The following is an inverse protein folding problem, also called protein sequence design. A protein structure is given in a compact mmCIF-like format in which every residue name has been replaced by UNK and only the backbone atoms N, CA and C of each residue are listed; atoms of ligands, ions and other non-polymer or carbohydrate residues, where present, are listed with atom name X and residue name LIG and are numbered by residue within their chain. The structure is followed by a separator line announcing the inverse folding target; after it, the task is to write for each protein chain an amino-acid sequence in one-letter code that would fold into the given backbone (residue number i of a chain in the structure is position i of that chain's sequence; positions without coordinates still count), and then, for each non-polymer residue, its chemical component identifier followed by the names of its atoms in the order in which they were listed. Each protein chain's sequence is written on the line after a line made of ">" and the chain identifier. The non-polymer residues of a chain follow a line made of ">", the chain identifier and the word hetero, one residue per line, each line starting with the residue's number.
data_IF_067068019820
#
_entry.id   IF_067068019820
#
_cell.length_a   1.000
_cell.length_b   1.000
_cell.length_c   1.000
_cell.angle_alpha   90.00
_cell.angle_beta   90.00
_cell.angle_gamma   90.00
#
_symmetry.space_group_name_H-M   'P 1'
#
loop_
_entity.id
_entity.type
_entity.pdbx_description
1 polymer ?
#
# COMPACT_ATOMS: atom_id res chain seq x y z
N UNK A 1 -53.40 81.75 71.46
CA UNK A 1 -52.19 81.13 70.49
C UNK A 1 -52.20 79.84 70.55
N UNK A 2 -53.27 78.56 71.20
CA UNK A 2 -53.05 77.99 69.90
C UNK A 2 -52.40 76.54 69.60
N UNK A 3 -52.50 75.35 69.89
CA UNK A 3 -52.44 74.21 69.59
C UNK A 3 -52.63 73.64 68.39
N UNK A 4 -52.37 72.17 67.53
CA UNK A 4 -51.12 71.84 67.26
C UNK A 4 -51.11 70.97 66.04
N UNK A 5 -49.71 69.78 66.13
CA UNK A 5 -50.34 68.38 64.92
C UNK A 5 -49.64 68.29 64.23
N UNK A 6 -48.39 67.50 63.72
CA UNK A 6 -47.69 66.66 62.69
C UNK A 6 -46.66 65.81 62.82
N UNK A 7 -47.28 64.35 62.90
CA UNK A 7 -46.12 63.09 63.10
C UNK A 7 -45.54 62.48 62.00
N UNK A 8 -44.64 61.62 62.13
CA UNK A 8 -43.95 61.04 60.53
C UNK A 8 -42.95 60.81 60.61
N UNK A 9 -41.38 60.14 60.11
CA UNK A 9 -41.68 58.54 60.84
C UNK A 9 -40.09 58.27 60.43
N UNK A 10 -39.08 57.41 61.26
CA UNK A 10 -38.26 57.01 61.29
C UNK A 10 -37.39 56.27 60.04
N UNK A 11 -36.26 56.40 59.44
CA UNK A 11 -35.60 55.52 58.48
C UNK A 11 -34.81 54.92 59.03
N UNK A 12 -35.02 53.64 58.93
CA UNK A 12 -33.99 52.40 59.47
C UNK A 12 -32.43 51.87 58.76
N UNK A 13 -32.04 51.83 59.49
CA UNK A 13 -29.98 51.61 59.12
C UNK A 13 -29.94 51.14 58.09
N UNK A 14 -29.83 51.60 57.08
CA UNK A 14 -28.92 50.91 55.58
C UNK A 14 -28.31 49.50 56.21
N UNK A 15 -28.31 48.54 55.64
CA UNK A 15 -27.32 47.12 55.50
C UNK A 15 -26.11 47.24 54.92
N UNK A 16 -24.78 47.67 56.19
CA UNK A 16 -23.86 48.05 55.65
C UNK A 16 -22.89 46.34 55.63
N UNK A 17 -23.65 45.09 55.40
CA UNK A 17 -23.15 44.31 55.60
C UNK A 17 -23.32 43.15 54.64
N UNK A 18 -23.70 43.26 53.38
CA UNK A 18 -23.93 42.36 52.58
C UNK A 18 -23.10 42.49 51.05
N UNK A 19 -22.04 43.63 50.84
CA UNK A 19 -21.17 43.65 50.01
C UNK A 19 -19.68 42.55 50.02
N UNK A 20 -19.68 42.63 51.50
CA UNK A 20 -18.33 41.97 52.10
C UNK A 20 -17.81 40.67 52.09
N UNK A 21 -19.44 39.81 51.71
CA UNK A 21 -20.06 38.29 51.85
C UNK A 21 -19.95 37.93 50.27
N UNK A 22 -19.81 38.58 49.25
CA UNK A 22 -20.64 38.37 47.76
C UNK A 22 -19.14 38.72 47.17
N UNK A 23 -18.11 39.05 47.63
CA UNK A 23 -17.20 39.37 47.04
C UNK A 23 -15.80 37.82 47.42
N UNK A 24 -16.19 36.88 48.22
CA UNK A 24 -15.33 35.81 48.40
C UNK A 24 -16.14 34.41 47.55
N UNK A 25 -16.99 34.46 47.20
CA UNK A 25 -17.70 33.37 46.29
C UNK A 25 -17.71 33.76 45.26
N UNK A 26 -17.42 35.06 44.51
CA UNK A 26 -17.29 34.94 42.86
C UNK A 26 -15.94 35.03 42.11
N UNK A 27 -14.93 35.54 43.28
CA UNK A 27 -13.24 35.33 43.08
C UNK A 27 -12.56 34.48 42.90
N UNK A 28 -13.05 33.50 43.70
CA UNK A 28 -12.86 31.98 44.00
C UNK A 28 -13.29 30.71 42.68
N UNK A 29 -14.77 31.33 42.63
CA UNK A 29 -15.25 30.38 41.12
C UNK A 29 -14.74 31.43 39.91
N UNK A 30 -14.29 32.26 39.40
CA UNK A 30 -13.62 33.04 38.50
C UNK A 30 -12.35 32.16 38.51
N UNK A 31 -11.64 31.95 39.68
CA UNK A 31 -10.29 31.74 39.98
C UNK A 31 -10.42 29.88 39.37
N UNK A 32 -11.02 29.49 39.75
CA UNK A 32 -11.42 27.77 39.48
C UNK A 32 -11.54 27.61 37.75
N UNK A 33 -12.30 28.40 37.11
CA UNK A 33 -12.75 28.83 36.00
C UNK A 33 -11.43 29.19 34.85
N UNK A 34 -10.96 29.94 35.57
CA UNK A 34 -9.54 30.21 34.76
C UNK A 34 -8.42 29.58 34.89
N UNK A 35 -8.14 28.84 36.16
CA UNK A 35 -7.17 27.62 36.02
C UNK A 35 -7.55 26.79 35.41
N UNK A 36 -8.66 26.19 35.26
CA UNK A 36 -9.33 25.00 34.45
C UNK A 36 -9.35 25.44 32.96
N UNK A 37 -9.49 26.56 32.43
CA UNK A 37 -9.43 26.88 31.60
C UNK A 37 -7.90 27.42 30.71
N UNK A 38 -7.07 27.78 31.65
CA UNK A 38 -5.54 28.14 31.58
C UNK A 38 -4.61 26.54 31.41
N UNK A 39 -5.15 25.33 32.30
CA UNK A 39 -4.79 23.81 31.48
C UNK A 39 -5.38 23.80 30.98
N UNK A 40 -6.71 23.82 30.35
CA UNK A 40 -7.42 22.96 28.67
C UNK A 40 -6.32 23.60 27.88
N UNK A 41 -6.06 25.00 28.02
CA UNK A 41 -5.19 25.93 26.68
C UNK A 41 -3.83 25.30 26.65
N UNK A 42 -3.09 25.14 27.94
CA UNK A 42 -1.34 24.67 28.07
C UNK A 42 -2.10 23.36 27.73
N UNK A 43 -3.21 22.50 27.79
CA UNK A 43 -2.88 20.84 27.70
C UNK A 43 -3.38 21.32 25.51
N UNK A 44 -4.41 21.53 25.37
CA UNK A 44 -4.42 21.54 23.79
C UNK A 44 -3.49 22.35 23.16
N UNK A 45 -2.89 23.51 23.71
CA UNK A 45 -1.43 23.98 23.03
C UNK A 45 0.02 23.15 23.05
N UNK A 46 0.34 22.14 24.32
CA UNK A 46 1.09 21.05 24.14
C UNK A 46 0.83 19.80 23.65
N UNK A 47 -0.91 19.51 23.08
CA UNK A 47 -1.04 18.63 22.44
C UNK A 47 -1.30 18.79 21.35
N UNK A 48 -1.21 20.25 20.53
CA UNK A 48 -1.38 20.50 19.45
C UNK A 48 0.40 20.64 18.85
N UNK A 49 1.50 21.29 19.57
CA UNK A 49 2.72 20.55 19.31
C UNK A 49 2.95 19.48 18.75
N UNK A 50 2.57 18.42 20.10
CA UNK A 50 2.72 16.92 19.31
C UNK A 50 1.81 16.16 18.35
N UNK A 51 1.21 17.21 17.88
CA UNK A 51 -0.05 16.33 16.82
C UNK A 51 0.12 17.09 15.52
N UNK A 52 1.56 18.27 15.52
CA UNK A 52 1.42 18.99 14.59
C UNK A 52 1.96 17.90 13.42
N UNK A 53 1.47 17.80 12.05
CA UNK A 53 1.57 17.29 10.43
C UNK A 53 3.54 17.01 10.49
N UNK A 54 4.18 18.23 11.01
CA UNK A 54 5.34 18.11 10.67
C UNK A 54 6.11 17.56 12.18
N UNK A 55 5.41 17.18 13.24
CA UNK A 55 6.37 16.21 14.45
C UNK A 55 5.69 14.68 13.95
N UNK A 56 4.73 14.62 13.22
CA UNK A 56 3.85 13.76 12.73
C UNK A 56 4.81 12.53 11.80
N UNK A 57 4.82 13.51 11.22
CA UNK A 57 6.03 13.11 9.64
C UNK A 57 7.73 12.99 10.59
N UNK A 58 7.99 13.80 11.26
CA UNK A 58 9.50 13.70 11.95
C UNK A 58 9.31 12.14 12.81
N UNK A 59 8.49 12.02 13.25
CA UNK A 59 8.62 11.00 14.56
C UNK A 59 8.34 9.43 13.58
N UNK A 60 8.01 9.42 12.23
CA UNK A 60 8.02 8.09 11.20
C UNK A 60 9.37 7.95 10.93
N UNK A 61 10.13 9.26 10.25
CA UNK A 61 11.46 9.28 10.28
C UNK A 61 12.54 9.39 10.83
N UNK A 62 12.25 9.71 12.40
CA UNK A 62 13.27 9.85 13.04
C UNK A 62 14.02 8.03 13.77
N UNK A 63 15.23 7.90 13.57
CA UNK A 63 15.81 6.29 14.16
C UNK A 63 15.27 6.08 15.89
N UNK A 64 14.65 6.80 16.60
CA UNK A 64 14.34 6.88 17.87
C UNK A 64 13.12 6.15 18.50
N UNK A 65 11.80 6.25 17.09
CA UNK A 65 10.77 5.89 17.78
C UNK A 65 10.44 4.56 17.58
N UNK A 66 9.42 3.87 18.26
CA UNK A 66 9.30 2.13 18.45
C UNK A 66 8.47 2.37 16.59
N UNK A 67 8.74 0.96 15.92
CA UNK A 67 7.56 0.94 15.47
C UNK A 67 5.80 1.16 14.96
N UNK A 68 5.21 0.81 16.70
CA UNK A 68 4.00 1.36 17.22
C UNK A 68 4.18 2.60 16.91
N UNK A 69 4.71 3.73 17.48
CA UNK A 69 4.67 5.06 17.46
C UNK A 69 4.61 5.61 15.90
N UNK A 70 5.68 4.88 15.43
CA UNK A 70 6.09 5.26 13.88
C UNK A 70 4.77 4.96 12.94
N UNK A 71 3.99 3.96 13.44
CA UNK A 71 2.82 3.60 12.73
C UNK A 71 2.14 4.47 12.90
N UNK A 72 1.46 4.59 14.20
CA UNK A 72 0.28 5.59 14.72
C UNK A 72 0.36 6.66 14.21
N UNK A 73 1.49 7.29 14.02
CA UNK A 73 1.82 8.70 13.55
C UNK A 73 1.59 8.54 11.47
N UNK A 74 1.85 7.98 11.28
CA UNK A 74 1.88 7.08 9.80
C UNK A 74 0.30 7.41 9.70
N UNK A 75 -0.71 6.17 10.12
CA UNK A 75 -1.89 6.04 9.98
C UNK A 75 -2.65 7.36 10.45
N UNK A 76 -2.28 8.19 11.59
CA UNK A 76 -2.55 9.65 11.64
C UNK A 76 -2.94 10.53 10.79
N UNK A 77 -1.83 10.51 10.04
CA UNK A 77 -1.06 11.45 8.74
C UNK A 77 -2.29 11.19 7.01
N UNK A 78 -2.77 9.49 7.41
CA UNK A 78 -3.22 9.24 6.39
C UNK A 78 -4.72 9.41 6.60
N UNK A 79 -5.35 9.40 7.82
CA UNK A 79 -6.55 9.96 8.07
C UNK A 79 -6.82 11.07 8.11
N UNK A 80 -6.03 11.97 8.45
CA UNK A 80 -6.00 13.39 7.97
C UNK A 80 -5.73 13.91 6.45
N UNK A 81 -5.97 12.88 5.83
CA UNK A 81 -5.87 12.79 4.28
C UNK A 81 -4.10 12.96 3.13
N UNK A 82 -3.44 12.63 4.01
CA UNK A 82 -2.37 12.83 3.39
C UNK A 82 -1.47 11.87 2.55
N UNK A 83 -1.55 12.26 1.44
CA UNK A 83 -0.90 11.42 0.04
C UNK A 83 0.24 10.84 -0.20
N UNK A 84 1.14 12.27 0.43
CA UNK A 84 2.67 11.97 -0.22
C UNK A 84 3.29 12.17 0.67
N UNK A 85 4.12 10.59 -0.04
CA UNK A 85 4.99 9.86 1.27
C UNK A 85 6.24 9.48 0.58
N UNK A 86 6.75 10.49 -0.45
CA UNK A 86 7.86 10.49 -1.27
C UNK A 86 9.45 9.93 -0.60
N UNK A 87 9.52 9.32 -0.65
CA UNK A 87 11.35 8.90 -0.21
C UNK A 87 10.86 8.74 1.29
N UNK A 88 9.52 8.21 1.90
CA UNK A 88 9.40 8.41 3.34
C UNK A 88 10.40 6.67 3.85
N UNK A 89 10.41 6.80 5.02
CA UNK A 89 10.91 5.49 5.70
C UNK A 89 10.09 4.81 6.87
N UNK A 90 9.55 4.08 5.96
CA UNK A 90 8.23 3.03 6.48
C UNK A 90 8.66 1.90 6.50
N UNK A 91 10.20 1.45 6.53
CA UNK A 91 10.25 0.08 6.73
C UNK A 91 9.84 -0.26 8.25
N UNK A 92 9.45 -2.11 8.08
CA UNK A 92 8.84 -2.51 9.23
C UNK A 92 7.61 -2.41 10.11
N UNK A 93 7.44 -1.47 9.55
CA UNK A 93 5.85 -1.09 9.74
C UNK A 93 4.35 -2.63 9.72
N UNK A 94 4.07 -2.33 10.69
CA UNK A 94 2.71 -2.89 10.13
C UNK A 94 1.40 -2.46 9.84
N UNK A 95 1.29 -2.03 8.00
CA UNK A 95 0.12 -1.23 7.62
C UNK A 95 -0.74 -2.36 7.17
N UNK A 96 -1.13 -3.66 7.25
CA UNK A 96 -2.32 -4.20 6.92
C UNK A 96 -3.24 -4.10 6.23
N UNK A 97 -4.14 -3.64 5.39
CA UNK A 97 -5.59 -3.05 5.29
C UNK A 97 -5.54 -1.73 4.91
N UNK A 98 -3.99 -0.99 4.88
CA UNK A 98 -4.28 0.36 5.33
C UNK A 98 -4.59 0.81 3.38
N UNK A 99 -5.34 2.00 3.35
CA UNK A 99 -5.73 2.42 1.81
C UNK A 99 -4.98 3.99 1.65
N UNK A 100 -4.11 3.53 0.67
CA UNK A 100 -2.99 4.28 -0.06
C UNK A 100 -3.34 5.06 -1.39
N UNK A 101 -4.88 4.30 -1.83
CA UNK A 101 -5.05 4.85 -3.65
C UNK A 101 -4.69 6.31 -3.53
N UNK A 102 -4.35 6.09 -4.74
CA UNK A 102 -3.52 7.25 -5.28
C UNK A 102 -2.13 7.72 -4.25
N UNK A 103 -1.72 7.37 -3.73
CA UNK A 103 -0.86 8.00 -2.81
C UNK A 103 0.47 8.34 -3.78
N UNK A 104 1.53 9.51 -3.60
CA UNK A 104 3.03 9.58 -3.95
C UNK A 104 3.84 8.40 -3.23
N UNK A 105 4.31 7.80 -3.08
CA UNK A 105 4.84 6.97 -2.84
C UNK A 105 6.52 6.80 -3.24
N UNK A 106 6.74 7.39 -4.61
CA UNK A 106 8.00 7.44 -4.96
C UNK A 106 9.40 7.35 -3.96
N UNK A 107 10.13 6.30 -4.23
CA UNK A 107 11.38 6.02 -3.11
C UNK A 107 11.42 5.75 -2.13
N UNK A 108 10.10 5.56 -1.39
CA UNK A 108 9.49 5.32 -0.49
C UNK A 108 10.21 3.98 0.18
N UNK A 109 10.79 3.37 1.88
CA UNK A 109 11.14 2.26 1.68
C UNK A 109 10.08 1.57 2.29
N UNK A 110 9.65 0.41 2.22
CA UNK A 110 8.97 -0.70 3.04
C UNK A 110 9.60 -1.66 3.47
N UNK A 111 10.56 -2.07 3.71
CA UNK A 111 11.52 -2.66 4.25
C UNK A 111 10.72 -3.64 4.74
N UNK A 112 10.85 -4.93 4.99
CA UNK A 112 10.24 -5.59 5.90
C UNK A 112 8.95 -5.07 6.16
N UNK A 113 8.13 -4.78 5.89
CA UNK A 113 6.90 -3.94 6.27
C UNK A 113 5.87 -5.20 6.17
N UNK A 114 4.87 -5.14 6.59
CA UNK A 114 3.47 -5.64 6.57
C UNK A 114 2.66 -4.82 5.56
N UNK A 115 1.80 -4.97 4.56
CA UNK A 115 0.95 -4.27 3.91
C UNK A 115 -0.21 -5.26 3.10
N UNK A 116 -0.59 -6.21 3.95
CA UNK A 116 -1.65 -7.18 3.57
C UNK A 116 -2.76 -7.06 3.53
N UNK A 117 -3.37 -7.06 1.99
CA UNK A 117 -4.76 -6.10 1.87
C UNK A 117 -4.56 -4.87 1.60
N UNK A 118 -3.89 -4.46 1.62
CA UNK A 118 -3.59 -2.91 1.80
C UNK A 118 -3.82 -2.50 0.05
N UNK A 119 -4.79 -1.53 0.21
CA UNK A 119 -5.22 -0.63 -1.07
C UNK A 119 -4.27 0.18 -1.47
N UNK A 120 -3.39 0.22 -2.83
CA UNK A 120 -2.28 0.38 -3.31
C UNK A 120 -2.78 0.96 -5.01
N UNK A 121 -4.06 0.87 -5.18
CA UNK A 121 -4.86 1.34 -6.46
C UNK A 121 -4.00 2.57 -6.86
N UNK A 122 -3.36 2.90 -8.11
CA UNK A 122 -2.98 4.22 -9.16
C UNK A 122 -1.91 4.75 -8.22
N UNK A 123 -1.28 3.92 -7.05
CA UNK A 123 0.26 4.33 -6.94
C UNK A 123 1.46 5.01 -7.39
N UNK A 124 1.70 6.16 -7.21
CA UNK A 124 3.65 5.91 -8.01
C UNK A 124 4.25 5.21 -6.58
N UNK A 125 4.97 4.19 -7.12
CA UNK A 125 5.80 3.60 -6.63
C UNK A 125 7.40 3.67 -6.66
N UNK A 126 7.51 4.41 -8.11
CA UNK A 126 8.72 4.96 -8.53
C UNK A 126 9.86 4.86 -7.96
N UNK A 127 10.87 3.12 -7.90
CA UNK A 127 11.80 3.55 -6.88
C UNK A 127 11.81 2.85 -5.74
N UNK A 128 10.45 2.29 -5.37
CA UNK A 128 10.35 1.92 -3.74
C UNK A 128 10.93 0.77 -3.28
N UNK A 129 11.41 0.46 -2.52
CA UNK A 129 12.15 -0.32 -1.95
C UNK A 129 10.84 -1.17 -0.72
N UNK A 130 10.70 -2.34 -1.78
CA UNK A 130 9.90 -3.50 -1.09
C UNK A 130 10.85 -4.36 -0.44
N UNK A 131 11.69 -4.54 -0.39
CA UNK A 131 12.61 -5.71 0.02
C UNK A 131 12.00 -6.14 1.46
N UNK A 132 12.02 -7.90 1.21
CA UNK A 132 11.48 -8.56 2.53
C UNK A 132 9.72 -8.11 2.64
N UNK A 133 9.17 -7.44 2.07
CA UNK A 133 7.84 -6.53 2.39
C UNK A 133 6.45 -7.80 1.96
N UNK A 134 5.73 -7.99 3.04
CA UNK A 134 4.35 -8.92 2.85
C UNK A 134 3.63 -7.55 2.24
N UNK A 135 3.11 -7.98 0.55
CA UNK A 135 1.73 -7.30 0.10
C UNK A 135 0.88 -8.48 -0.46
N UNK A 136 1.12 -9.28 0.36
CA UNK A 136 0.13 -10.67 0.28
C UNK A 136 -1.64 -9.80 0.01
N UNK A 137 -2.12 -10.46 -1.02
CA UNK A 137 -3.73 -10.11 -1.00
C UNK A 137 -4.21 -8.26 -1.28
N UNK A 138 -2.65 -7.41 -1.73
CA UNK A 138 -2.70 -6.32 -1.81
C UNK A 138 -3.57 -5.97 -3.01
N UNK A 139 -3.80 -4.60 -3.35
CA UNK A 139 -4.39 -3.96 -4.27
C UNK A 139 -3.66 -3.37 -4.95
N UNK A 140 -2.90 -3.39 -6.29
CA UNK A 140 -1.82 -2.35 -6.76
C UNK A 140 -2.34 -2.21 -8.52
N UNK A 141 -3.89 -1.91 -8.26
CA UNK A 141 -4.36 -2.15 -10.24
C UNK A 141 -3.86 -0.74 -10.51
N UNK A 142 -3.08 -0.70 -11.44
CA UNK A 142 -2.74 0.04 -12.39
C UNK A 142 -1.71 1.45 -11.65
N UNK A 143 -0.58 0.91 -10.91
CA UNK A 143 0.31 1.56 -9.86
C UNK A 143 1.35 1.69 -11.06
N UNK A 144 2.19 2.73 -10.30
CA UNK A 144 3.32 2.93 -11.15
C UNK A 144 4.09 2.39 -10.16
N UNK A 145 5.25 1.29 -10.58
CA UNK A 145 5.78 0.66 -9.45
C UNK A 145 7.04 0.36 -11.07
N UNK A 146 7.57 1.45 -12.08
CA UNK A 146 8.82 0.99 -12.51
C UNK A 146 10.32 1.44 -11.51
N UNK A 147 11.20 0.35 -11.96
CA UNK A 147 12.59 0.48 -10.77
C UNK A 147 12.41 0.37 -9.30
N UNK A 148 11.19 -0.74 -8.85
CA UNK A 148 10.97 -1.34 -7.79
C UNK A 148 11.91 -2.10 -7.15
N UNK A 149 12.36 -2.02 -5.56
CA UNK A 149 13.39 -3.22 -5.44
C UNK A 149 12.61 -4.11 -4.64
N UNK A 150 12.27 -4.94 -5.15
CA UNK A 150 11.47 -6.10 -4.12
C UNK A 150 12.54 -7.62 -4.51
N UNK A 151 13.40 -7.62 -3.04
CA UNK A 151 14.05 -8.92 -3.10
C UNK A 151 13.12 -9.56 -1.58
N UNK A 152 13.08 -10.79 -2.37
CA UNK A 152 12.39 -11.84 -0.92
C UNK A 152 11.20 -11.66 -0.33
N UNK A 153 10.54 -10.51 -1.46
CA UNK A 153 9.05 -9.75 -0.83
C UNK A 153 7.89 -11.21 -1.34
N UNK A 154 6.54 -10.67 -0.66
CA UNK A 154 5.60 -11.60 -0.64
C UNK A 154 4.76 -10.80 -1.62
N UNK A 155 3.93 -11.13 -2.58
CA UNK A 155 2.67 -11.01 -3.39
C UNK A 155 1.79 -11.69 -3.52
N UNK A 156 1.78 -12.87 -2.51
CA UNK A 156 0.74 -13.85 -2.46
C UNK A 156 -0.95 -13.21 -3.01
N UNK A 157 -1.67 -13.98 -3.98
CA UNK A 157 -2.76 -13.09 -3.74
C UNK A 157 -2.99 -12.12 -4.30
N UNK A 158 -2.07 -11.24 -4.42
CA UNK A 158 -2.09 -9.67 -4.77
C UNK A 158 -1.97 -9.23 -6.22
N UNK A 159 -3.15 -8.16 -6.56
CA UNK A 159 -3.34 -7.76 -7.97
C UNK A 159 -2.69 -6.83 -8.68
N UNK A 160 -2.10 -6.85 -9.72
CA UNK A 160 -1.13 -5.95 -10.08
C UNK A 160 -1.99 -5.63 -11.68
N UNK A 161 -3.43 -6.05 -11.91
CA UNK A 161 -4.37 -5.80 -13.23
C UNK A 161 -3.67 -4.41 -13.42
N UNK A 162 -3.37 -4.29 -14.61
CA UNK A 162 -2.79 -3.11 -15.54
C UNK A 162 -1.20 -2.21 -14.69
N UNK A 163 -0.61 -2.60 -13.51
CA UNK A 163 0.33 -2.15 -13.49
C UNK A 163 1.53 -1.78 -13.92
N UNK A 164 2.40 -1.05 -14.34
CA UNK A 164 3.94 -0.70 -14.79
C UNK A 164 4.63 -1.25 -13.64
N UNK A 165 5.40 -2.10 -13.91
CA UNK A 165 6.66 -3.13 -13.59
C UNK A 165 7.70 -2.78 -14.30
N UNK A 166 7.93 -1.89 -15.24
CA UNK A 166 9.08 -1.77 -16.52
C UNK A 166 11.05 -1.25 -15.39
N UNK A 167 11.56 -2.72 -15.91
CA UNK A 167 12.51 -2.78 -15.16
C UNK A 167 12.31 -2.61 -13.41
N UNK A 168 11.27 -3.53 -12.85
CA UNK A 168 11.83 -3.91 -11.64
C UNK A 168 12.34 -4.88 -11.41
N UNK A 169 13.02 -5.14 -10.25
CA UNK A 169 13.66 -6.13 -9.45
C UNK A 169 12.52 -6.86 -8.63
N UNK A 170 12.29 -8.33 -9.31
CA UNK A 170 11.17 -9.17 -8.58
C UNK A 170 12.30 -10.45 -8.07
N UNK A 171 13.47 -9.97 -6.87
CA UNK A 171 14.06 -11.30 -7.19
C UNK A 171 13.98 -12.15 -5.86
N UNK A 172 13.78 -13.56 -6.16
CA UNK A 172 13.25 -14.15 -5.35
C UNK A 172 11.83 -14.19 -4.78
N UNK A 173 11.11 -13.00 -5.67
CA UNK A 173 9.51 -12.99 -5.20
C UNK A 173 9.01 -14.38 -4.83
N UNK A 174 7.57 -14.05 -3.92
CA UNK A 174 6.83 -15.17 -4.12
C UNK A 174 5.36 -14.56 -4.56
N UNK A 175 4.84 -14.99 -5.24
CA UNK A 175 3.82 -14.41 -6.04
C UNK A 175 2.63 -15.28 -6.61
N UNK A 176 2.42 -16.47 -5.48
CA UNK A 176 1.66 -17.54 -5.74
C UNK A 176 0.16 -16.47 -5.97
N UNK A 177 -0.56 -17.28 -7.14
CA UNK A 177 -1.99 -16.73 -7.51
C UNK A 177 -2.03 -15.61 -7.59
N UNK A 178 -1.24 -14.80 -8.03
CA UNK A 178 -1.06 -13.16 -8.14
C UNK A 178 -1.39 -12.75 -9.69
N UNK A 179 -2.33 -11.70 -9.73
CA UNK A 179 -2.37 -11.71 -10.86
C UNK A 179 -1.64 -10.57 -11.61
N UNK A 180 -1.19 -10.46 -12.58
CA UNK A 180 -0.09 -9.68 -13.77
C UNK A 180 -1.33 -9.28 -14.85
N UNK A 181 -2.33 -10.11 -14.82
CA UNK A 181 -3.07 -9.44 -16.33
C UNK A 181 -2.70 -8.13 -16.79
N UNK A 182 -2.42 -8.32 -18.05
CA UNK A 182 -1.91 -6.67 -18.78
C UNK A 182 -0.99 -6.06 -17.99
N UNK A 183 0.00 -6.62 -17.02
CA UNK A 183 0.63 -5.87 -16.47
C UNK A 183 2.21 -5.27 -17.60
N UNK A 184 2.81 -4.26 -17.34
CA UNK A 184 3.65 -4.07 -18.59
C UNK A 184 4.62 -4.82 -17.32
N UNK A 185 6.09 -5.55 -17.43
CA UNK A 185 7.27 -6.08 -16.59
C UNK A 185 8.48 -6.29 -17.89
N UNK A 186 8.20 -5.46 -18.97
CA UNK A 186 8.83 -4.41 -20.14
C UNK A 186 10.91 -4.45 -18.88
N UNK A 187 11.57 -5.50 -19.40
CA UNK A 187 12.73 -4.89 -19.15
C UNK A 187 12.99 -5.87 -17.31
N UNK A 188 11.92 -6.40 -16.66
CA UNK A 188 11.72 -6.86 -15.05
C UNK A 188 13.00 -7.62 -15.00
N UNK A 189 13.81 -7.80 -13.68
CA UNK A 189 14.35 -9.02 -12.99
C UNK A 189 13.67 -9.88 -12.25
N UNK A 190 13.40 -10.93 -12.77
CA UNK A 190 12.78 -11.94 -12.16
C UNK A 190 13.60 -13.01 -11.94
N UNK A 191 14.33 -12.93 -11.63
CA UNK A 191 15.25 -13.94 -10.87
C UNK A 191 14.87 -14.70 -9.92
N UNK A 192 14.97 -16.49 -9.94
CA UNK A 192 14.64 -17.00 -8.90
C UNK A 192 12.93 -17.00 -7.96
N UNK A 193 12.37 -15.93 -9.32
CA UNK A 193 10.82 -16.09 -8.39
C UNK A 193 9.87 -16.96 -8.43
N UNK A 194 8.59 -17.04 -7.50
CA UNK A 194 7.97 -17.81 -7.46
C UNK A 194 6.93 -17.36 -7.86
N UNK A 195 5.87 -17.83 -9.19
CA UNK A 195 4.75 -17.08 -10.21
C UNK A 195 3.81 -18.43 -9.76
N UNK A 196 3.91 -19.31 -9.14
CA UNK A 196 2.94 -20.56 -9.23
C UNK A 196 1.96 -20.28 -9.36
N UNK A 197 0.62 -20.66 -10.33
CA UNK A 197 -0.07 -20.48 -10.38
C UNK A 197 -1.16 -18.82 -10.60
N UNK A 198 -0.24 -18.01 -10.79
CA UNK A 198 -0.70 -17.10 -11.39
C UNK A 198 -0.82 -16.37 -12.66
N UNK A 199 -1.35 -15.35 -13.05
CA UNK A 199 -1.85 -15.00 -14.49
C UNK A 199 -1.31 -13.99 -14.74
N UNK A 200 -0.50 -14.09 -16.16
CA UNK A 200 0.01 -13.10 -16.75
C UNK A 200 -0.35 -13.18 -18.07
N UNK A 201 -2.18 -13.54 -18.43
CA UNK A 201 -2.33 -13.21 -19.27
C UNK A 201 -2.74 -11.67 -20.68
N UNK A 202 -2.23 -11.46 -21.36
CA UNK A 202 -1.36 -10.61 -22.06
C UNK A 202 -0.80 -9.57 -21.41
N UNK A 203 -0.25 -10.08 -20.27
CA UNK A 203 1.30 -9.66 -19.72
C UNK A 203 2.29 -8.74 -20.71
N UNK A 204 3.04 -8.07 -20.34
CA UNK A 204 4.31 -7.76 -21.63
C UNK A 204 5.56 -7.75 -20.60
N UNK A 205 6.09 -9.16 -21.24
CA UNK A 205 7.19 -9.70 -20.67
C UNK A 205 8.77 -9.32 -21.57
N UNK A 206 8.79 -8.54 -22.35
CA UNK A 206 9.91 -8.38 -23.30
C UNK A 206 10.86 -7.57 -22.59
N UNK A 207 12.16 -8.44 -23.11
CA UNK A 207 13.29 -8.50 -22.27
C UNK A 207 13.61 -8.82 -21.29
N UNK A 208 12.45 -9.01 -20.52
CA UNK A 208 12.38 -9.67 -18.99
C UNK A 208 13.40 -10.88 -18.76
N UNK A 209 14.20 -10.65 -17.56
CA UNK A 209 14.99 -11.98 -16.80
C UNK A 209 13.84 -12.58 -16.16
N UNK A 210 13.97 -14.04 -16.83
CA UNK A 210 13.24 -15.04 -15.82
C UNK A 210 13.70 -16.26 -15.91
N UNK A 211 15.49 -16.17 -15.80
CA UNK A 211 16.21 -17.29 -14.67
C UNK A 211 15.88 -17.57 -13.81
N UNK A 212 16.16 -18.91 -13.70
CA UNK A 212 15.20 -19.54 -12.82
C UNK A 212 14.14 -19.34 -12.11
N UNK A 213 13.24 -18.42 -12.76
CA UNK A 213 11.65 -18.46 -12.43
C UNK A 213 10.83 -19.56 -12.44
N UNK A 214 9.55 -19.30 -11.70
CA UNK A 214 8.72 -20.93 -11.53
C UNK A 214 7.50 -20.39 -12.08
N UNK A 215 6.96 -20.69 -13.14
CA UNK A 215 5.87 -20.23 -13.67
C UNK A 215 4.38 -21.91 -13.87
N UNK A 216 4.96 -22.37 -12.71
CA UNK A 216 4.39 -23.76 -12.30
C UNK A 216 2.64 -23.41 -12.47
N UNK A 217 2.00 -23.99 -13.14
CA UNK A 217 0.19 -23.62 -13.49
C UNK A 217 0.00 -22.44 -13.89
N UNK A 218 1.09 -21.42 -14.32
CA UNK A 218 0.55 -20.03 -14.44
C UNK A 218 0.21 -19.78 -15.84
N UNK A 219 -0.72 -18.80 -15.68
CA UNK A 219 -1.29 -18.76 -17.09
C UNK A 219 -0.72 -17.55 -18.12
N UNK A 220 0.12 -17.84 -18.93
CA UNK A 220 0.97 -16.81 -20.18
C UNK A 220 0.34 -16.17 -21.28
N UNK A 221 -0.87 -17.15 -21.00
CA UNK A 221 -2.02 -16.80 -22.40
C UNK A 221 -1.91 -15.53 -23.14
N UNK A 222 -1.42 -14.83 -24.38
CA UNK A 222 -1.37 -13.33 -24.88
C UNK A 222 -0.25 -13.43 -24.39
N UNK A 223 0.77 -13.76 -23.22
CA UNK A 223 2.03 -12.43 -22.73
C UNK A 223 3.05 -12.14 -23.79
N UNK A 224 3.58 -11.40 -23.94
CA UNK A 224 4.83 -10.95 -25.13
C UNK A 224 5.88 -10.94 -24.62
N UNK A 225 6.45 -12.17 -24.80
CA UNK A 225 7.78 -12.76 -24.18
C UNK A 225 9.15 -12.22 -25.35
N UNK A 226 9.11 -11.36 -26.17
CA UNK A 226 10.00 -10.74 -27.12
C UNK A 226 11.33 -10.80 -26.49
N UNK A 227 12.53 -11.26 -26.37
CA UNK A 227 13.82 -11.42 -26.13
C UNK A 227 13.74 -11.72 -24.57
N UNK A 228 12.99 -12.08 -24.10
CA UNK A 228 12.77 -12.85 -22.78
C UNK A 228 13.44 -13.74 -22.31
N UNK A 229 14.38 -14.32 -21.39
CA UNK A 229 15.51 -14.51 -21.02
C UNK A 229 14.85 -16.38 -20.20
N UNK A 230 14.92 -17.37 -20.79
CA UNK A 230 14.44 -18.78 -19.98
C UNK A 230 15.05 -19.49 -19.43
N UNK A 231 16.14 -19.10 -18.84
CA UNK A 231 17.48 -20.10 -18.87
C UNK A 231 16.54 -20.73 -17.23
N UNK A 232 16.40 -21.90 -16.95
CA UNK A 232 16.37 -22.72 -15.99
C UNK A 232 14.64 -22.17 -15.41
N UNK A 233 14.05 -21.24 -16.21
CA UNK A 233 12.87 -21.71 -16.16
C UNK A 233 11.62 -23.02 -15.96
N UNK A 234 10.95 -22.95 -15.10
CA UNK A 234 9.72 -24.18 -14.99
C UNK A 234 8.32 -23.81 -15.16
N UNK A 235 7.93 -24.00 -16.35
CA UNK A 235 6.85 -23.96 -17.26
C UNK A 235 5.80 -25.15 -16.65
N UNK A 236 6.10 -26.04 -16.03
CA UNK A 236 5.41 -27.22 -15.52
C UNK A 236 4.27 -26.89 -15.37
N UNK A 237 2.72 -27.12 -16.34
CA UNK A 237 1.08 -27.20 -16.23
C UNK A 237 0.99 -25.83 -16.33
N UNK A 238 2.15 -25.04 -16.82
CA UNK A 238 2.16 -23.67 -18.05
C UNK A 238 1.37 -23.57 -18.50
N UNK A 239 0.23 -22.25 -19.14
CA UNK A 239 -0.63 -21.88 -20.11
C UNK A 239 0.10 -21.07 -21.08
N UNK A 240 1.54 -21.41 -22.00
CA UNK A 240 1.94 -20.25 -22.54
C UNK A 240 2.01 -20.70 -24.50
N UNK A 241 0.99 -21.42 -24.58
CA UNK A 241 0.81 -21.46 -26.09
C UNK A 241 0.48 -20.54 -27.38
N UNK A 242 0.05 -19.70 -26.75
CA UNK A 242 -0.66 -18.43 -27.29
C UNK A 242 0.15 -17.36 -26.92
N UNK A 243 1.16 -17.44 -25.91
CA UNK A 243 2.33 -16.43 -25.73
C UNK A 243 3.05 -16.00 -27.26
N UNK A 244 3.75 -14.16 -27.63
CA UNK A 244 4.22 -13.94 -28.66
C UNK A 244 5.92 -13.57 -28.26
N UNK A 245 6.44 -13.23 -29.43
CA UNK A 245 7.78 -12.95 -29.60
C UNK A 245 8.58 -14.32 -28.93
N UNK A 246 8.04 -15.46 -28.80
CA UNK A 246 9.05 -16.48 -29.02
C UNK A 246 9.69 -17.00 -30.16
N UNK A 247 10.77 -17.16 -29.86
CA UNK A 247 11.66 -18.04 -31.26
C UNK A 247 11.09 -19.13 -31.24
N UNK A 248 11.79 -19.82 -32.39
CA UNK A 248 11.11 -21.19 -33.03
C UNK A 248 12.07 -22.08 -32.16
N UNK A 249 13.14 -22.02 -31.74
CA UNK A 249 14.39 -22.41 -30.66
C UNK A 249 13.47 -22.92 -29.36
N UNK A 250 13.11 -22.01 -28.88
CA UNK A 250 12.18 -21.61 -27.73
C UNK A 250 10.66 -22.68 -27.77
N UNK A 251 10.15 -22.25 -28.66
CA UNK A 251 9.01 -22.75 -28.78
C UNK A 251 9.12 -24.67 -28.80
N UNK A 252 10.17 -24.89 -29.80
CA UNK A 252 10.43 -26.45 -29.84
C UNK A 252 10.96 -26.80 -28.32
N UNK A 253 12.14 -26.14 -27.86
CA UNK A 253 12.44 -26.54 -26.30
C UNK A 253 11.16 -26.64 -25.15
N UNK A 254 10.26 -25.53 -25.23
CA UNK A 254 9.71 -25.46 -24.03
C UNK A 254 8.51 -26.48 -24.43
N UNK A 255 7.89 -26.84 -25.90
CA UNK A 255 6.86 -28.03 -26.36
C UNK A 255 7.44 -29.18 -26.15
N UNK A 256 8.77 -29.47 -25.83
CA UNK A 256 9.56 -31.07 -25.78
C UNK A 256 9.51 -30.86 -24.20
N UNK A 257 10.11 -29.94 -23.49
CA UNK A 257 10.26 -29.98 -22.48
C UNK A 257 8.63 -29.87 -21.32
N UNK A 258 7.63 -29.24 -21.89
CA UNK A 258 6.18 -28.95 -21.07
C UNK A 258 4.93 -29.04 -21.57
N UNK A 259 4.69 -29.97 -22.40
CA UNK A 259 3.87 -30.96 -22.99
C UNK A 259 2.67 -30.51 -22.15
N UNK A 260 1.54 -30.57 -22.08
CA UNK A 260 0.48 -30.41 -21.04
C UNK A 260 0.13 -31.76 -20.44
N UNK A 261 -0.19 -32.25 -19.37
CA UNK A 261 -0.56 -33.66 -18.88
C UNK A 261 -2.29 -33.83 -19.09
N UNK A 262 -2.29 -34.85 -18.46
CA UNK A 262 -3.60 -35.08 -18.82
C UNK A 262 -4.42 -34.82 -17.88
N UNK A 263 -3.93 -33.87 -16.56
CA UNK A 263 -4.38 -33.82 -15.53
C UNK A 263 -4.64 -32.42 -15.67
N UNK A 264 -4.19 -31.44 -17.25
CA UNK A 264 -4.44 -30.24 -17.35
C UNK A 264 -6.29 -30.05 -17.24
N UNK A 265 -6.47 -28.98 -16.50
CA UNK A 265 -8.03 -28.00 -16.90
C UNK A 265 -8.16 -28.48 -18.57
N UNK A 266 -9.39 -28.66 -18.34
CA UNK A 266 -9.81 -28.67 -20.54
C UNK A 266 -9.96 -27.27 -21.00
N UNK A 267 -9.89 -26.50 -20.50
CA UNK A 267 -9.52 -24.90 -21.30
C UNK A 267 -8.51 -25.11 -21.66
N UNK A 268 -7.49 -25.75 -20.89
CA UNK A 268 -5.88 -25.42 -21.36
C UNK A 268 -5.30 -26.95 -22.09
N UNK A 269 -5.90 -27.81 -22.04
CA UNK A 269 -5.85 -28.83 -23.41
C UNK A 269 -6.48 -28.57 -24.62
N UNK A 270 -8.03 -27.68 -24.57
CA UNK A 270 -8.18 -27.11 -26.16
C UNK A 270 -7.46 -26.00 -26.26
N UNK A 271 -6.53 -25.15 -25.68
CA UNK A 271 -6.12 -24.49 -26.05
C UNK A 271 -4.65 -24.54 -26.98
N UNK A 272 -4.17 -25.49 -26.12
CA UNK A 272 -3.19 -26.46 -26.85
C UNK A 272 -3.43 -27.32 -28.23
N UNK A 273 -4.80 -28.19 -27.99
CA UNK A 273 -4.93 -28.39 -29.42
C UNK A 273 -5.37 -27.23 -30.36
N UNK A 274 -5.88 -26.31 -30.50
CA UNK A 274 -6.01 -25.42 -31.30
C UNK A 274 -4.10 -24.80 -31.79
N UNK A 275 -3.48 -24.76 -30.40
CA UNK A 275 -2.16 -24.15 -30.90
C UNK A 275 -1.20 -25.28 -32.01
N UNK A 276 -1.72 -26.64 -31.87
CA UNK A 276 -1.31 -27.70 -32.43
C UNK A 276 -1.70 -27.59 -33.83
N UNK A 277 -2.68 -27.24 -34.18
CA UNK A 277 -3.62 -27.30 -35.37
C UNK A 277 -2.84 -26.32 -36.45
N UNK A 278 -2.97 -25.18 -35.74
CA UNK A 278 -2.67 -23.87 -36.39
C UNK A 278 -1.14 -24.03 -36.85
N UNK A 279 -0.13 -24.83 -36.53
CA UNK A 279 1.14 -24.88 -36.37
C UNK A 279 0.89 -25.68 -37.73
N UNK A 280 0.53 -26.93 -37.99
CA UNK A 280 -0.04 -28.05 -39.01
C UNK A 280 -0.62 -27.29 -40.20
N UNK A 281 -1.49 -26.61 -40.14
CA UNK A 281 -1.64 -25.71 -41.40
C UNK A 281 -0.76 -25.17 -42.07
N UNK A 282 0.32 -24.47 -41.12
CA UNK A 282 1.26 -23.44 -41.80
C UNK A 282 2.13 -24.17 -42.65
N UNK A 283 2.19 -26.05 -42.23
CA UNK A 283 2.97 -26.28 -42.41
C UNK A 283 2.54 -27.42 -43.91
N UNK A 284 1.58 -27.05 -44.65
CA UNK A 284 0.88 -26.98 -46.03
C UNK A 284 1.41 -26.51 -46.85
N UNK A 285 1.82 -27.16 -48.19
CA UNK A 285 2.21 -26.42 -49.09
C UNK A 285 1.69 -25.30 -49.88
#
# INVERSE_FOLDING_TARGET
>A
MTEPNGKESSPAPAPRDLWTRLTRVGTAGLAVLLTVNACLTSWHLQHRSDNSREHLFWSICHDGGTPESRRDAFLSLVADGNSVWTAARLNKLDLDGVDLAGAYLAGTMFDGSRLVGAQLMRTDLLGASLKTVDLSQASLQKAQMEEILALRAKFDEATFYEANLQSATLEQVHAHKANFVKADLTGAYLYMADFTGSSFTGANLTDANLEAAIFRDADLSLALMQGAQLIDTDFSGANWWRAQGLTKAQIDELSAKFAPDEDVPASRRDDYQRWQTSRSSKKSP
#
